data_IF_580029482913
#
_entry.id   IF_580029482913
#
_cell.length_a   1.000
_cell.length_b   1.000
_cell.length_c   1.000
_cell.angle_alpha   90.00
_cell.angle_beta   90.00
_cell.angle_gamma   90.00
#
_symmetry.space_group_name_H-M   'P 1'
#
loop_
_entity.id
_entity.type
_entity.pdbx_description
1 polymer ?
#
# COMPACT_ATOMS: atom_id res chain seq x y z
N UNK A 1 10.38 52.61 -31.56
CA UNK A 1 9.34 51.90 -32.72
C UNK A 1 9.83 50.40 -32.63
N UNK A 2 9.45 49.88 -31.69
CA UNK A 2 9.27 48.69 -31.01
C UNK A 2 8.76 47.78 -31.98
N UNK A 3 9.26 47.20 -33.27
CA UNK A 3 8.85 45.61 -33.77
C UNK A 3 8.16 44.68 -32.87
N UNK A 4 7.19 44.48 -32.38
CA UNK A 4 6.49 43.35 -32.61
C UNK A 4 6.67 42.18 -33.60
N UNK A 5 7.29 41.75 -33.43
CA UNK A 5 7.26 39.96 -34.29
C UNK A 5 6.39 39.08 -33.27
N UNK A 6 5.30 38.64 -34.35
CA UNK A 6 4.36 38.05 -34.08
C UNK A 6 4.89 36.45 -34.23
N UNK A 7 4.37 35.68 -33.55
CA UNK A 7 4.38 34.48 -33.83
C UNK A 7 3.76 33.54 -35.21
N UNK A 8 4.10 32.67 -35.81
CA UNK A 8 3.98 32.28 -37.49
C UNK A 8 2.52 31.43 -36.48
N UNK A 9 2.24 30.91 -37.45
CA UNK A 9 0.93 30.36 -37.47
C UNK A 9 1.68 28.52 -37.21
N UNK A 10 3.01 28.35 -38.22
CA UNK A 10 3.60 27.17 -38.48
C UNK A 10 4.42 27.31 -37.02
N UNK A 11 4.95 27.88 -36.57
CA UNK A 11 5.22 27.59 -35.25
C UNK A 11 4.27 27.34 -33.95
N UNK A 12 3.16 27.92 -33.81
CA UNK A 12 2.45 27.29 -33.35
C UNK A 12 1.81 25.82 -33.43
N UNK A 13 1.92 25.46 -34.59
CA UNK A 13 1.36 24.21 -34.51
C UNK A 13 2.25 22.92 -34.82
N UNK A 14 3.68 23.60 -35.02
CA UNK A 14 5.39 22.29 -34.81
C UNK A 14 4.74 22.24 -32.64
N UNK A 15 4.72 23.25 -32.49
CA UNK A 15 4.82 23.17 -30.70
C UNK A 15 3.61 22.40 -30.39
N UNK A 16 2.53 22.28 -30.82
CA UNK A 16 1.00 21.56 -30.18
C UNK A 16 0.95 20.63 -30.90
N UNK A 17 1.91 20.03 -31.80
CA UNK A 17 2.10 18.79 -32.02
C UNK A 17 2.94 18.16 -31.85
N UNK A 18 4.17 18.80 -31.22
CA UNK A 18 5.36 17.68 -30.15
C UNK A 18 4.81 17.46 -28.80
N UNK A 19 3.71 18.74 -28.09
CA UNK A 19 3.17 18.44 -27.26
C UNK A 19 2.24 17.35 -26.66
N UNK A 20 1.62 17.30 -27.85
CA UNK A 20 0.20 16.39 -28.59
C UNK A 20 1.00 14.92 -28.10
N UNK A 21 1.83 14.36 -28.80
CA UNK A 21 3.22 13.33 -29.17
C UNK A 21 3.55 13.31 -27.62
N UNK A 22 4.19 14.14 -26.93
CA UNK A 22 4.63 13.95 -25.71
C UNK A 22 3.77 13.38 -24.84
N UNK A 23 2.21 14.06 -24.71
CA UNK A 23 1.03 13.80 -23.74
C UNK A 23 0.94 12.34 -23.66
N UNK A 24 0.50 11.76 -25.09
CA UNK A 24 -0.18 10.52 -25.93
C UNK A 24 1.33 9.38 -24.39
N UNK A 25 2.66 9.52 -25.09
CA UNK A 25 3.42 8.98 -24.56
C UNK A 25 3.35 8.93 -22.91
N UNK A 26 3.20 9.78 -22.02
CA UNK A 26 3.90 10.29 -20.86
C UNK A 26 2.75 9.64 -19.57
N UNK A 27 1.16 10.06 -20.46
CA UNK A 27 -0.04 9.31 -19.66
C UNK A 27 -0.29 7.52 -19.53
N UNK A 28 0.65 6.71 -20.50
CA UNK A 28 0.57 5.82 -19.92
C UNK A 28 2.09 5.03 -19.46
N UNK A 29 3.49 5.89 -19.51
CA UNK A 29 4.22 5.83 -18.68
C UNK A 29 3.85 6.23 -17.38
N UNK A 30 3.14 7.08 -16.95
CA UNK A 30 3.08 7.28 -15.86
C UNK A 30 2.11 7.02 -14.93
N UNK A 31 0.73 6.01 -15.43
CA UNK A 31 0.16 4.77 -14.70
C UNK A 31 0.98 3.70 -14.26
N UNK A 32 1.77 3.71 -14.89
CA UNK A 32 2.82 2.10 -14.56
C UNK A 32 3.66 2.65 -13.19
N UNK A 33 4.00 3.72 -13.42
CA UNK A 33 4.98 4.45 -12.27
C UNK A 33 4.17 4.97 -10.93
N UNK A 34 3.02 5.01 -11.10
CA UNK A 34 2.16 5.43 -9.78
C UNK A 34 1.91 4.03 -9.18
N UNK A 35 1.42 2.78 -9.80
CA UNK A 35 1.00 1.92 -9.43
C UNK A 35 2.24 0.91 -8.80
N UNK A 36 3.38 0.88 -9.49
CA UNK A 36 4.65 0.51 -9.23
C UNK A 36 5.11 1.19 -7.83
N UNK A 37 4.94 2.46 -7.68
CA UNK A 37 5.44 3.15 -6.36
C UNK A 37 4.47 2.84 -5.10
N UNK A 38 2.39 2.82 -5.17
CA UNK A 38 1.73 2.09 -4.64
C UNK A 38 2.08 0.56 -3.80
N UNK A 39 2.52 0.07 -4.59
CA UNK A 39 3.10 -1.33 -4.47
C UNK A 39 3.95 -1.17 -3.72
N UNK A 40 5.27 -0.24 -3.85
CA UNK A 40 6.24 -0.03 -2.82
C UNK A 40 6.08 0.39 -1.24
N UNK A 41 4.85 1.43 -1.75
CA UNK A 41 4.24 1.95 -0.31
C UNK A 41 3.81 0.81 0.55
N UNK A 42 3.14 0.05 -0.03
CA UNK A 42 2.05 -1.04 0.67
C UNK A 42 3.24 -2.29 1.29
N UNK A 43 4.58 -2.64 0.59
CA UNK A 43 5.32 -2.84 1.18
C UNK A 43 6.07 -2.34 2.40
N UNK A 44 6.39 -1.07 2.49
CA UNK A 44 6.68 -0.04 3.58
C UNK A 44 5.80 -0.69 4.88
N UNK A 45 4.62 -0.16 4.45
CA UNK A 45 3.33 -0.12 5.81
C UNK A 45 3.44 -1.84 6.38
N UNK A 46 3.93 -3.17 5.08
CA UNK A 46 3.63 -4.44 5.86
C UNK A 46 5.36 -4.75 6.76
N UNK A 47 5.96 -3.89 6.08
CA UNK A 47 6.70 -3.91 7.57
C UNK A 47 7.11 -2.97 8.54
N UNK A 48 6.50 -2.12 8.59
CA UNK A 48 5.79 -1.01 9.81
C UNK A 48 5.21 -1.98 10.52
N UNK A 49 4.52 -2.68 10.04
CA UNK A 49 3.22 -3.72 10.63
C UNK A 49 4.29 -5.11 11.44
N UNK A 50 4.76 -5.47 10.54
CA UNK A 50 6.06 -6.13 11.23
C UNK A 50 6.71 -6.14 12.31
N UNK A 51 7.26 -4.80 12.40
CA UNK A 51 8.07 -4.31 13.64
C UNK A 51 6.95 -4.06 14.74
N UNK A 52 5.68 -3.20 14.55
CA UNK A 52 5.18 -3.36 15.86
C UNK A 52 4.61 -4.61 16.10
N UNK A 53 4.19 -5.53 15.10
CA UNK A 53 4.10 -7.27 15.34
C UNK A 53 5.19 -7.75 16.83
N UNK A 54 5.79 -7.06 16.53
CA UNK A 54 7.42 -7.23 17.18
C UNK A 54 7.25 -6.83 18.75
N UNK A 55 6.56 -5.44 18.51
CA UNK A 55 6.79 -4.86 20.03
C UNK A 55 5.31 -5.76 20.78
N UNK A 56 4.46 -5.80 20.13
CA UNK A 56 3.05 -6.40 20.65
C UNK A 56 3.38 -7.82 21.29
N UNK A 57 4.75 -8.73 20.65
CA UNK A 57 4.96 -10.05 20.85
C UNK A 57 5.19 -10.16 22.43
N UNK A 58 6.62 -8.69 22.52
CA UNK A 58 7.05 -8.28 23.52
C UNK A 58 6.18 -8.08 24.89
N UNK A 59 4.80 -7.47 24.54
CA UNK A 59 3.77 -6.83 25.69
C UNK A 59 3.46 -8.48 25.97
N UNK A 60 2.57 -9.25 25.20
CA UNK A 60 1.34 -10.04 24.79
C UNK A 60 1.53 -11.72 24.87
N UNK A 61 3.35 -11.68 24.47
CA UNK A 61 3.57 -12.78 24.32
C UNK A 61 2.69 -13.54 23.03
N UNK A 62 2.47 -13.32 22.37
CA UNK A 62 1.11 -13.54 20.82
C UNK A 62 1.34 -12.33 20.19
N UNK A 63 1.57 -12.83 18.88
CA UNK A 63 1.18 -11.90 17.61
C UNK A 63 -0.18 -11.41 17.81
N UNK A 64 -0.70 -10.34 17.44
CA UNK A 64 -2.01 -9.64 17.34
C UNK A 64 -2.36 -9.78 15.68
N UNK A 65 -4.16 -10.53 15.90
CA UNK A 65 -4.43 -10.46 14.53
C UNK A 65 -5.63 -9.40 14.39
N UNK A 66 -6.11 -9.16 13.56
CA UNK A 66 -7.06 -7.94 12.95
C UNK A 66 -8.34 -8.17 12.97
N UNK A 67 -8.64 -9.65 13.76
CA UNK A 67 -9.86 -9.94 14.44
C UNK A 67 -10.23 -10.17 15.78
N UNK A 68 -8.95 -10.23 16.18
CA UNK A 68 -9.08 -10.17 17.96
C UNK A 68 -8.84 -9.33 18.47
N UNK A 69 -8.62 -9.00 19.81
CA UNK A 69 -8.53 -7.77 21.05
C UNK A 69 -7.13 -7.92 21.06
N UNK A 70 -6.80 -6.43 21.86
CA UNK A 70 -5.21 -6.37 22.08
C UNK A 70 -4.78 -7.40 23.48
N UNK A 71 -3.71 -8.29 23.03
CA UNK A 71 -3.30 -9.51 23.66
C UNK A 71 -4.59 -10.75 23.46
N UNK A 72 -5.38 -10.89 22.51
CA UNK A 72 -6.38 -11.89 22.46
C UNK A 72 -4.60 -13.15 21.75
N UNK A 73 -4.80 -14.35 22.48
CA UNK A 73 -4.31 -15.53 22.35
C UNK A 73 -5.39 -16.58 21.28
N UNK A 74 -6.57 -16.57 21.27
CA UNK A 74 -7.55 -17.36 20.91
C UNK A 74 -7.76 -17.09 19.15
N UNK A 75 -7.25 -15.66 18.82
CA UNK A 75 -7.53 -15.31 17.54
C UNK A 75 -6.73 -16.29 16.41
N UNK A 76 -6.66 -17.20 16.54
CA UNK A 76 -6.06 -18.32 15.25
C UNK A 76 -6.76 -18.30 13.72
N UNK A 77 -6.81 -17.47 12.76
CA UNK A 77 -7.70 -17.53 11.77
C UNK A 77 -6.50 -18.24 10.75
N UNK A 78 -7.38 -19.07 9.57
CA UNK A 78 -6.39 -19.18 8.82
C UNK A 78 -6.31 -18.21 7.71
N UNK A 79 -6.77 -17.26 6.99
CA UNK A 79 -6.89 -16.39 6.70
C UNK A 79 -7.61 -15.11 6.98
N UNK A 80 -7.05 -13.79 6.67
CA UNK A 80 -8.10 -12.73 6.91
C UNK A 80 -8.79 -12.06 5.92
N UNK A 81 -9.63 -11.17 5.72
CA UNK A 81 -10.47 -9.85 4.74
C UNK A 81 -9.51 -9.35 4.77
N UNK A 82 -9.03 -8.38 4.01
CA UNK A 82 -8.17 -6.82 4.62
C UNK A 82 -9.15 -6.46 3.70
N UNK A 83 -9.68 -5.23 4.85
CA UNK A 83 -10.87 -4.15 4.40
C UNK A 83 -10.42 -2.85 5.12
N UNK A 84 -11.17 -1.84 5.03
CA UNK A 84 -10.93 -0.79 5.72
C UNK A 84 -11.28 -0.68 7.26
N UNK A 85 -12.12 -1.66 7.93
CA UNK A 85 -12.45 -1.99 9.16
C UNK A 85 -11.01 -2.63 10.24
N UNK A 86 -10.45 -3.49 9.09
CA UNK A 86 -9.01 -4.91 9.65
C UNK A 86 -8.19 -3.08 9.73
N UNK A 87 -7.84 -2.52 8.61
CA UNK A 87 -6.44 -1.76 8.61
C UNK A 87 -6.91 -0.46 10.02
N UNK A 88 -8.14 -0.03 10.02
CA UNK A 88 -8.56 0.83 10.92
C UNK A 88 -7.86 0.14 12.67
N UNK A 89 -8.68 -1.07 12.68
CA UNK A 89 -8.45 -1.95 13.60
C UNK A 89 -6.27 -2.12 13.99
N UNK A 90 -5.89 -2.51 12.71
CA UNK A 90 -4.48 -2.38 13.13
C UNK A 90 -3.75 -0.96 13.31
N UNK A 91 -4.15 -0.13 12.72
CA UNK A 91 -3.75 1.41 13.20
C UNK A 91 -4.07 1.75 14.53
N UNK A 92 -5.14 1.16 15.04
CA UNK A 92 -5.21 1.39 16.64
C UNK A 92 -4.99 0.84 17.65
N UNK A 93 -4.79 -0.70 17.58
CA UNK A 93 -4.11 -1.26 18.30
C UNK A 93 -2.57 -1.80 18.01
N UNK A 94 -1.96 -1.34 17.04
CA UNK A 94 -0.52 -1.56 16.93
C UNK A 94 0.34 -0.19 16.85
N UNK A 95 -0.87 0.70 16.40
CA UNK A 95 -0.11 1.80 16.42
C UNK A 95 -0.41 3.56 17.09
N UNK A 96 -1.58 2.75 18.09
CA UNK A 96 -2.33 4.22 18.71
C UNK A 96 -3.12 4.62 17.88
N UNK A 97 -3.33 4.44 17.08
CA UNK A 97 -4.18 5.40 15.80
C UNK A 97 -4.63 4.91 14.66
N UNK A 98 -6.62 5.23 14.47
CA UNK A 98 -7.09 4.35 13.95
C UNK A 98 -6.71 4.89 12.62
N UNK A 99 -6.75 5.99 11.95
CA UNK A 99 -6.15 6.63 10.78
C UNK A 99 -4.03 6.17 10.17
N UNK A 100 -3.67 5.85 11.17
CA UNK A 100 -2.17 5.82 10.95
C UNK A 100 -1.90 5.23 9.25
N UNK A 101 -2.92 4.22 8.65
CA UNK A 101 -2.50 3.72 7.42
C UNK A 101 -3.44 4.31 6.73
N UNK A 102 -2.97 5.32 5.94
CA UNK A 102 -3.71 6.17 4.70
C UNK A 102 -4.15 4.94 3.73
N UNK A 103 -5.44 4.57 3.50
CA UNK A 103 -5.80 3.23 2.76
C UNK A 103 -6.13 4.19 1.55
N UNK A 104 -6.33 5.28 1.42
CA UNK A 104 -7.33 6.46 0.53
C UNK A 104 -5.96 6.91 -0.72
N UNK A 105 -4.93 7.21 0.08
CA UNK A 105 -3.66 7.60 -0.56
C UNK A 105 -3.05 6.41 -1.12
N UNK A 106 -2.93 5.49 -0.21
CA UNK A 106 -2.05 4.05 -0.71
C UNK A 106 -2.42 3.02 -1.80
N UNK A 107 -4.12 3.17 -1.66
CA UNK A 107 -4.97 2.32 -2.46
C UNK A 107 -4.88 0.68 -2.05
N UNK A 108 -4.63 0.00 -0.92
CA UNK A 108 -3.97 -0.68 -0.11
C UNK A 108 -4.74 -0.95 1.14
N UNK A 109 -5.88 -2.02 1.11
CA UNK A 109 -5.85 -2.34 2.72
C UNK A 109 -5.53 -3.13 3.41
N UNK A 110 -5.33 -3.25 4.47
CA UNK A 110 -4.47 -4.71 5.38
C UNK A 110 -4.90 -5.46 6.28
N UNK A 111 -4.63 -6.29 6.49
CA UNK A 111 -5.18 -7.02 7.48
C UNK A 111 -4.07 -8.09 8.03
N UNK A 112 -3.93 -8.88 9.18
CA UNK A 112 -2.85 -9.66 10.04
C UNK A 112 -4.17 -10.41 10.52
N UNK A 113 -3.19 -11.56 10.40
CA UNK A 113 -3.62 -13.31 10.93
C UNK A 113 -2.69 -14.02 11.28
N UNK A 114 -3.21 -14.39 12.49
CA UNK A 114 -2.03 -15.58 13.44
C UNK A 114 -2.49 -17.40 12.93
N UNK A 115 -1.47 -17.85 12.74
CA UNK A 115 -1.62 -19.31 12.54
C UNK A 115 -1.54 -20.24 14.01
N UNK A 116 -0.92 -19.62 15.05
CA UNK A 116 -0.30 -20.18 16.21
C UNK A 116 0.32 -18.26 17.06
N UNK A 117 0.31 -18.60 18.15
CA UNK A 117 1.29 -17.39 18.99
C UNK A 117 2.63 -18.03 18.67
N UNK A 118 2.87 -18.31 17.81
CA UNK A 118 4.52 -17.43 16.90
C UNK A 118 5.22 -17.56 15.89
N UNK A 119 3.74 -17.57 15.00
CA UNK A 119 3.31 -16.88 13.69
C UNK A 119 2.55 -16.11 13.26
N UNK A 120 2.60 -15.16 12.48
CA UNK A 120 1.43 -14.36 11.86
C UNK A 120 1.89 -14.03 10.29
N UNK A 121 0.31 -13.68 9.44
CA UNK A 121 0.72 -12.99 8.24
C UNK A 121 0.08 -11.81 8.45
N UNK A 122 0.84 -10.85 7.54
CA UNK A 122 0.20 -9.50 7.22
C UNK A 122 0.21 -9.63 6.01
N UNK A 123 -0.97 -9.00 5.57
CA UNK A 123 -1.45 -8.99 4.13
C UNK A 123 -2.06 -7.35 3.37
N UNK A 124 -1.52 -6.61 2.52
CA UNK A 124 -1.95 -6.03 1.60
C UNK A 124 -2.68 -6.17 0.69
N UNK A 125 -3.56 -5.79 0.20
CA UNK A 125 -4.84 -6.01 -0.40
C UNK A 125 -5.44 -4.84 -1.50
N UNK A 126 -4.45 -4.46 -2.61
CA UNK A 126 -4.90 -3.37 -3.70
C UNK A 126 -5.96 -3.31 -4.39
N UNK A 127 -6.58 -2.25 -5.28
CA UNK A 127 -6.91 -2.52 -6.22
C UNK A 127 -7.19 -3.10 -7.01
N UNK A 128 -8.02 -4.31 -7.49
CA UNK A 128 -7.81 -5.51 -8.34
C UNK A 128 -7.56 -6.36 -7.47
N UNK A 129 -6.63 -7.80 -8.40
CA UNK A 129 -6.18 -8.74 -7.49
C UNK A 129 -5.10 -8.88 -6.66
N UNK A 130 -4.64 -7.82 -6.61
CA UNK A 130 -3.01 -7.62 -6.30
C UNK A 130 -2.77 -7.68 -4.69
N UNK A 131 -2.22 -8.93 -4.47
CA UNK A 131 -2.15 -9.35 -2.73
C UNK A 131 -0.71 -9.19 -2.80
N UNK A 132 -0.08 -8.55 -1.64
CA UNK A 132 0.94 -8.66 -1.21
C UNK A 132 1.24 -9.64 0.18
N UNK A 133 1.64 -10.44 0.78
CA UNK A 133 1.77 -10.82 2.09
C UNK A 133 3.16 -10.28 2.71
N UNK A 134 3.23 -10.52 4.01
CA UNK A 134 5.07 -10.48 4.80
C UNK A 134 4.45 -11.40 6.04
N UNK A 135 5.46 -12.25 6.59
CA UNK A 135 4.76 -13.28 7.91
C UNK A 135 6.13 -12.60 8.91
N UNK A 136 6.12 -13.57 9.70
CA UNK A 136 7.08 -13.40 11.31
C UNK A 136 8.67 -13.51 10.61
N UNK A 137 8.87 -14.08 9.69
CA UNK A 137 10.38 -13.81 8.62
C UNK A 137 10.88 -12.43 7.91
N UNK A 138 9.76 -12.02 7.78
CA UNK A 138 10.09 -10.77 7.07
C UNK A 138 9.97 -10.72 5.47
N UNK A 139 9.92 -12.25 5.30
CA UNK A 139 9.98 -12.60 3.76
C UNK A 139 8.16 -11.96 3.10
N UNK A 140 8.61 -11.35 1.65
CA UNK A 140 7.29 -10.50 1.17
C UNK A 140 6.85 -11.80 -0.19
N UNK A 141 5.80 -11.98 -0.14
CA UNK A 141 5.47 -12.31 -1.47
C UNK A 141 4.42 -11.82 -1.97
N UNK A 142 4.64 -11.24 -3.27
CA UNK A 142 4.34 -10.77 -4.42
C UNK A 142 3.59 -11.65 -5.64
N UNK A 143 3.22 -12.85 -5.50
CA UNK A 143 3.03 -13.54 -6.57
C UNK A 143 1.49 -13.29 -7.29
N UNK A 144 0.80 -12.58 -6.50
CA UNK A 144 -0.44 -12.47 -6.82
C UNK A 144 -0.36 -10.88 -7.34
N UNK A 145 0.83 -10.16 -7.60
CA UNK A 145 0.58 -8.55 -8.46
C UNK A 145 1.51 -8.72 -9.35
N UNK A 146 1.10 -9.39 -10.15
CA UNK A 146 1.71 -9.36 -11.58
C UNK A 146 0.78 -8.00 -12.74
#
# INVERSE_FOLDING_TARGET
>A
MTKSSGFTLIELLVVVAIIGILSAVGTVSYNGYVEGSKKKAAENVLMQIGLAQTDHYADCASYFSSAGEYCDTAAAEEECDANATTTSTIGTQLFGKANYIDVEAGGFVYCTYTQNVTAYTAVAKGLGDCKIATDNTGAIDKSECN
#
